data_IF_834299628869
#
_entry.id   IF_834299628869
#
_cell.length_a   1.000
_cell.length_b   1.000
_cell.length_c   1.000
_cell.angle_alpha   90.00
_cell.angle_beta   90.00
_cell.angle_gamma   90.00
#
_symmetry.space_group_name_H-M   'P 1'
#
loop_
_entity.id
_entity.type
_entity.pdbx_description
1 polymer ?
#
# COMPACT_ATOMS: atom_id res chain seq x y z
N UNK A 1 56.43 -14.83 -0.81
CA UNK A 1 55.99 -13.84 -2.06
C UNK A 1 54.99 -14.62 -2.46
N UNK A 2 53.21 -14.77 -1.32
CA UNK A 2 52.26 -15.21 -1.93
C UNK A 2 52.01 -14.89 -3.74
N UNK A 3 51.98 -15.42 -4.40
CA UNK A 3 51.45 -15.38 -5.55
C UNK A 3 49.79 -14.73 -5.36
N UNK A 4 49.24 -13.83 -5.57
CA UNK A 4 48.37 -12.84 -5.73
C UNK A 4 47.73 -13.96 -6.99
N UNK A 5 46.94 -14.81 -6.95
CA UNK A 5 46.47 -15.41 -8.17
C UNK A 5 45.49 -14.69 -8.92
N UNK A 6 45.75 -13.65 -10.03
CA UNK A 6 45.01 -13.19 -10.74
C UNK A 6 44.11 -13.80 -11.63
N UNK A 7 42.81 -13.67 -10.57
CA UNK A 7 41.50 -14.34 -12.10
C UNK A 7 41.16 -13.47 -13.08
N UNK A 8 41.37 -14.01 -14.33
CA UNK A 8 40.99 -13.27 -15.55
C UNK A 8 39.50 -13.28 -15.67
N UNK A 9 38.75 -12.43 -15.26
CA UNK A 9 36.90 -12.31 -15.69
C UNK A 9 37.07 -11.72 -17.00
N UNK A 10 35.75 -12.39 -18.05
CA UNK A 10 35.42 -11.97 -18.91
C UNK A 10 34.73 -10.40 -18.78
N UNK A 11 35.05 -9.37 -19.36
CA UNK A 11 34.03 -8.44 -18.89
C UNK A 11 32.66 -8.60 -19.33
N UNK A 12 32.72 -9.25 -20.09
CA UNK A 12 30.72 -9.64 -20.75
C UNK A 12 30.41 -10.74 -19.63
N UNK A 13 31.04 -11.57 -19.36
CA UNK A 13 30.51 -12.07 -17.64
C UNK A 13 30.21 -11.16 -16.62
N UNK A 14 31.41 -10.40 -16.44
CA UNK A 14 31.14 -9.67 -15.15
C UNK A 14 30.00 -9.08 -15.46
N UNK A 15 30.06 -8.25 -16.76
CA UNK A 15 28.71 -7.53 -16.81
C UNK A 15 27.48 -8.07 -17.06
N UNK A 16 27.48 -8.99 -17.54
CA UNK A 16 25.61 -9.72 -17.52
C UNK A 16 25.56 -9.97 -15.95
N UNK A 17 26.53 -10.65 -15.29
CA UNK A 17 25.92 -11.19 -13.93
C UNK A 17 25.86 -10.01 -13.23
N UNK A 18 26.84 -8.96 -12.64
CA UNK A 18 26.81 -7.68 -12.48
C UNK A 18 25.58 -6.97 -12.44
N UNK A 19 25.03 -6.79 -13.80
CA UNK A 19 23.90 -6.50 -14.37
C UNK A 19 22.20 -7.36 -13.54
N UNK A 20 22.03 -8.29 -13.83
CA UNK A 20 21.25 -9.63 -13.48
C UNK A 20 21.37 -9.64 -12.09
N UNK A 21 21.82 -9.28 -10.82
CA UNK A 21 22.05 -9.23 -9.63
C UNK A 21 21.82 -7.76 -9.40
N UNK A 22 21.64 -7.01 -9.85
CA UNK A 22 21.75 -5.55 -9.87
C UNK A 22 19.97 -5.62 -9.80
N UNK A 23 19.53 -5.92 -11.23
CA UNK A 23 18.05 -5.90 -11.98
C UNK A 23 17.10 -6.91 -11.30
N UNK A 24 18.19 -7.96 -10.62
CA UNK A 24 16.94 -8.83 -9.62
C UNK A 24 16.41 -8.62 -8.51
N UNK A 25 17.46 -7.20 -7.78
CA UNK A 25 17.50 -6.95 -6.27
C UNK A 25 16.25 -6.08 -6.56
N UNK A 26 16.67 -5.14 -7.69
CA UNK A 26 15.56 -4.06 -8.31
C UNK A 26 13.94 -4.23 -7.78
N UNK A 27 13.95 -5.42 -8.95
CA UNK A 27 12.49 -5.46 -9.29
C UNK A 27 12.08 -6.58 -7.77
N UNK A 28 12.46 -7.51 -6.99
CA UNK A 28 11.82 -8.41 -6.29
C UNK A 28 12.41 -7.45 -4.91
N UNK A 29 13.09 -6.62 -4.87
CA UNK A 29 13.61 -6.53 -3.09
C UNK A 29 13.48 -4.81 -3.20
N UNK A 30 12.58 -4.01 -4.23
CA UNK A 30 12.41 -2.64 -3.98
C UNK A 30 11.06 -2.33 -4.89
N UNK A 31 10.93 -2.60 -6.25
CA UNK A 31 10.10 -1.73 -7.17
C UNK A 31 8.80 -2.07 -7.08
N UNK A 32 9.04 -3.60 -7.38
CA UNK A 32 7.56 -3.77 -7.26
C UNK A 32 6.51 -4.67 -6.14
N UNK A 33 5.11 -4.66 -6.40
CA UNK A 33 4.31 -4.85 -4.85
C UNK A 33 4.89 -6.48 -4.98
N UNK A 34 4.03 -7.45 -4.16
CA UNK A 34 3.92 -8.68 -3.73
C UNK A 34 2.16 -8.65 -4.36
N UNK A 35 1.85 -9.72 -5.17
CA UNK A 35 0.51 -9.74 -5.52
C UNK A 35 -0.44 -10.16 -4.41
N UNK A 36 0.03 -10.39 -3.65
CA UNK A 36 -0.90 -10.86 -1.90
C UNK A 36 -0.95 -9.53 -1.17
N UNK A 37 -0.49 -9.14 -0.94
CA UNK A 37 -0.30 -8.51 0.09
C UNK A 37 -0.37 -6.88 -0.55
N UNK A 38 -0.16 -6.77 -1.47
CA UNK A 38 -0.20 -5.67 -2.21
C UNK A 38 1.40 -4.50 -2.25
N UNK A 39 2.21 -4.99 -1.43
CA UNK A 39 3.51 -4.16 -0.73
C UNK A 39 4.67 -4.09 -1.43
N UNK A 40 5.55 -3.40 -1.28
CA UNK A 40 6.82 -3.65 -1.89
C UNK A 40 7.34 -3.34 -0.36
N UNK A 41 8.55 -4.02 -0.64
CA UNK A 41 9.65 -4.70 0.91
C UNK A 41 9.58 -3.53 1.77
N UNK A 42 9.57 -2.21 1.42
CA UNK A 42 9.74 -1.37 2.43
C UNK A 42 8.86 -0.49 3.06
N UNK A 43 7.52 -0.64 2.16
CA UNK A 43 6.26 -0.64 3.15
C UNK A 43 5.61 -1.59 3.91
N UNK A 44 6.07 -3.05 3.73
CA UNK A 44 6.16 -3.97 4.34
C UNK A 44 6.84 -4.13 5.92
N UNK A 45 7.88 -3.52 6.08
CA UNK A 45 9.17 -3.41 6.94
C UNK A 45 8.98 -2.10 7.94
N UNK A 46 7.72 -0.62 7.25
CA UNK A 46 7.45 0.06 8.09
C UNK A 46 6.53 -0.62 8.68
N UNK A 47 5.59 -1.06 8.46
CA UNK A 47 4.26 -1.69 9.30
C UNK A 47 4.77 -2.67 9.49
N UNK A 48 5.30 -3.61 9.39
CA UNK A 48 6.40 -4.61 10.81
C UNK A 48 7.51 -3.73 11.55
N UNK A 49 7.61 -2.69 11.67
CA UNK A 49 8.23 -2.13 12.86
C UNK A 49 7.61 -1.32 13.60
N UNK A 50 6.74 -1.28 13.08
CA UNK A 50 5.53 -0.38 13.59
C UNK A 50 4.98 -1.10 14.63
N UNK A 51 4.58 -2.85 14.19
CA UNK A 51 3.83 -3.06 15.07
C UNK A 51 5.05 -3.94 15.48
N UNK A 52 6.08 -4.21 15.79
CA UNK A 52 6.62 -4.40 16.60
C UNK A 52 6.91 -3.52 17.91
N UNK A 53 7.13 -2.34 17.71
CA UNK A 53 6.85 -1.40 18.66
C UNK A 53 5.42 -0.60 19.09
N UNK A 54 4.33 -1.87 18.84
CA UNK A 54 3.28 -1.73 19.45
C UNK A 54 2.85 -0.07 19.34
N UNK A 55 2.73 0.04 18.01
CA UNK A 55 2.58 1.45 17.57
C UNK A 55 0.94 1.40 16.60
N UNK A 56 0.18 0.63 17.12
CA UNK A 56 -1.32 0.63 17.04
C UNK A 56 -1.86 1.76 16.72
N UNK A 57 -3.15 1.42 15.96
CA UNK A 57 -4.03 2.76 15.58
C UNK A 57 -4.94 3.54 16.98
N UNK A 58 -4.75 2.33 17.85
CA UNK A 58 -5.73 2.47 19.26
C UNK A 58 -4.37 3.61 20.43
N UNK A 59 -3.55 3.29 19.97
CA UNK A 59 -2.06 3.80 21.13
C UNK A 59 -1.29 5.35 20.49
N UNK A 60 -1.01 6.24 21.18
CA UNK A 60 -0.76 7.34 20.85
C UNK A 60 0.31 7.26 19.90
N UNK A 61 0.95 8.65 19.37
CA UNK A 61 1.42 8.86 18.33
C UNK A 61 2.62 8.36 18.81
N UNK A 62 3.78 8.19 17.87
CA UNK A 62 5.38 8.27 18.20
C UNK A 62 5.87 8.98 17.20
N UNK A 63 6.55 10.02 17.41
CA UNK A 63 7.88 10.30 16.86
C UNK A 63 7.97 9.82 15.41
N UNK A 64 8.31 10.56 14.05
CA UNK A 64 8.28 9.62 12.92
C UNK A 64 10.12 8.84 13.21
N UNK A 65 11.11 10.40 13.25
CA UNK A 65 12.22 9.75 13.40
C UNK A 65 12.53 8.16 14.32
N UNK A 66 11.92 8.22 15.17
CA UNK A 66 11.54 6.86 15.68
C UNK A 66 11.44 5.57 15.13
N UNK A 67 10.20 5.62 14.65
CA UNK A 67 9.86 4.65 13.68
C UNK A 67 11.03 4.12 12.53
N UNK A 68 11.09 5.53 11.99
CA UNK A 68 12.98 5.15 10.86
C UNK A 68 13.87 4.82 11.58
N UNK A 69 14.24 4.96 13.08
CA UNK A 69 14.88 4.63 13.11
C UNK A 69 15.27 2.97 13.84
N UNK A 70 14.18 2.54 13.71
CA UNK A 70 13.75 1.00 13.99
C UNK A 70 13.75 0.35 12.78
N UNK A 71 13.33 0.84 11.79
CA UNK A 71 12.69 -0.08 10.42
C UNK A 71 14.25 0.04 9.63
N UNK A 72 15.43 1.49 9.81
CA UNK A 72 16.86 1.14 9.02
C UNK A 72 17.41 0.19 9.98
N UNK A 73 18.04 0.47 11.04
CA UNK A 73 17.92 -0.20 12.75
C UNK A 73 18.02 -1.50 12.52
N UNK A 74 16.89 -2.16 12.10
CA UNK A 74 16.98 -3.79 11.98
C UNK A 74 15.90 -4.08 10.56
N UNK A 75 15.37 -3.64 9.54
CA UNK A 75 15.07 -4.14 8.60
C UNK A 75 15.15 -3.56 7.53
N UNK A 76 15.86 -2.68 7.17
CA UNK A 76 15.31 -1.60 5.52
C UNK A 76 16.99 -1.13 5.48
N UNK A 77 18.16 -1.41 5.15
CA UNK A 77 19.67 -1.05 5.13
C UNK A 77 19.90 -0.21 3.94
N UNK A 78 18.68 0.82 3.97
CA UNK A 78 19.02 1.84 3.26
C UNK A 78 18.75 3.56 3.74
N UNK A 79 18.76 3.92 3.08
CA UNK A 79 18.72 5.72 3.93
C UNK A 79 17.62 6.11 4.63
N UNK A 80 17.77 6.78 5.87
CA UNK A 80 16.18 7.04 6.46
C UNK A 80 15.23 8.13 5.30
N UNK A 81 15.67 8.95 4.74
CA UNK A 81 14.69 9.90 3.86
C UNK A 81 13.94 8.70 3.24
N UNK A 82 14.44 7.38 3.03
CA UNK A 82 13.57 6.77 1.40
C UNK A 82 12.69 6.15 2.22
N UNK A 83 12.79 5.72 4.05
CA UNK A 83 11.57 5.22 4.70
C UNK A 83 10.93 6.44 5.08
N UNK A 84 11.48 7.56 5.59
CA UNK A 84 10.38 8.78 5.93
C UNK A 84 9.52 8.63 4.50
N UNK A 85 10.12 9.25 3.46
CA UNK A 85 9.43 9.24 2.28
C UNK A 85 8.15 8.21 1.92
N UNK A 86 8.32 6.94 2.58
CA UNK A 86 7.74 6.19 2.39
C UNK A 86 6.22 6.04 3.29
N UNK A 87 6.95 6.22 4.77
CA UNK A 87 5.82 6.57 6.04
C UNK A 87 4.70 8.12 5.46
N UNK A 88 5.48 8.61 4.65
CA UNK A 88 4.88 10.25 4.52
C UNK A 88 3.51 9.95 3.29
N UNK A 89 4.17 8.95 2.27
CA UNK A 89 2.98 8.76 1.27
C UNK A 89 2.15 7.76 1.29
N UNK A 90 2.30 7.18 3.03
CA UNK A 90 1.05 5.96 3.29
C UNK A 90 0.36 6.76 4.40
N UNK A 91 0.41 8.14 4.66
CA UNK A 91 0.05 9.22 5.12
C UNK A 91 -0.96 9.98 4.63
N UNK A 92 -0.97 10.15 3.22
CA UNK A 92 -1.23 11.27 2.65
C UNK A 92 -2.74 10.41 1.88
N UNK A 93 -3.75 11.03 2.43
CA UNK A 93 -4.77 10.92 1.77
C UNK A 93 -5.22 11.03 0.20
N UNK A 94 -4.78 12.09 -0.13
CA UNK A 94 -4.26 12.00 -1.39
C UNK A 94 -3.68 11.28 -2.47
N UNK A 95 -2.59 10.70 -1.85
CA UNK A 95 -1.88 9.98 -2.64
C UNK A 95 -1.97 8.02 -2.34
N UNK A 96 -2.19 8.08 -1.30
CA UNK A 96 -2.88 6.67 -1.28
C UNK A 96 -4.37 6.82 -0.53
N UNK A 97 -5.59 5.84 -1.39
CA UNK A 97 -7.48 6.07 -1.19
C UNK A 97 -7.67 5.59 0.03
N UNK A 98 -6.72 4.64 0.52
CA UNK A 98 -6.84 3.84 2.30
C UNK A 98 -5.72 4.16 2.68
N UNK A 99 -5.27 5.36 4.06
CA UNK A 99 -4.00 5.60 4.59
C UNK A 99 -3.53 4.07 4.99
N UNK A 100 -2.44 4.01 5.18
CA UNK A 100 -2.28 2.61 6.04
C UNK A 100 -1.45 3.50 7.36
N UNK A 101 -1.11 4.58 7.34
CA UNK A 101 -0.32 5.18 8.32
C UNK A 101 -1.12 6.50 8.74
N UNK A 102 -1.80 6.80 10.52
CA UNK A 102 -2.20 8.25 10.20
C UNK A 102 -0.81 9.20 11.21
N UNK A 103 -0.86 10.41 10.45
CA UNK A 103 -0.01 11.27 10.73
C UNK A 103 -0.38 12.48 11.65
N UNK A 104 0.40 13.10 12.65
CA UNK A 104 0.26 14.30 13.01
C UNK A 104 1.49 15.26 13.04
N UNK A 105 0.94 16.79 12.55
CA UNK A 105 1.65 17.29 11.80
C UNK A 105 1.81 17.42 10.56
N UNK A 106 2.88 18.40 9.34
CA UNK A 106 2.40 18.93 8.20
C UNK A 106 3.40 17.43 7.44
N UNK A 107 2.28 16.77 6.74
CA UNK A 107 2.67 15.57 6.01
C UNK A 107 2.69 15.96 4.61
N UNK A 108 2.67 17.25 3.79
CA UNK A 108 2.72 18.10 2.60
C UNK A 108 1.47 18.13 1.95
N UNK A 109 1.04 18.54 1.18
CA UNK A 109 -0.14 19.12 0.63
C UNK A 109 -0.44 18.94 -1.03
N UNK A 110 -1.61 18.55 -1.20
CA UNK A 110 -1.55 18.29 -3.18
C UNK A 110 -1.37 19.61 -3.86
N UNK A 111 -0.88 20.83 -3.58
CA UNK A 111 0.21 21.71 -3.63
C UNK A 111 1.53 21.35 -4.03
N UNK A 112 2.17 19.96 -3.64
CA UNK A 112 3.73 19.46 -3.66
C UNK A 112 4.38 20.65 -2.52
N UNK A 113 3.60 20.99 -1.16
CA UNK A 113 4.08 21.32 -0.13
C UNK A 113 5.23 20.15 0.49
N UNK A 114 6.31 20.41 0.60
CA UNK A 114 7.58 19.56 0.82
C UNK A 114 6.58 18.84 2.53
N UNK A 115 6.72 17.76 3.01
CA UNK A 115 6.40 17.46 4.51
C UNK A 115 7.24 18.23 5.59
N UNK A 116 6.65 18.25 6.54
CA UNK A 116 7.71 18.51 7.68
C UNK A 116 8.78 17.59 7.80
N UNK A 117 9.61 17.88 8.24
CA UNK A 117 11.53 16.67 8.62
C UNK A 117 10.49 15.49 9.25
N UNK A 118 11.28 14.82 9.71
CA UNK A 118 11.03 13.84 10.90
C UNK A 118 10.69 13.43 12.13
N UNK A 119 11.36 14.49 12.32
CA UNK A 119 12.15 14.99 13.93
C UNK A 119 10.58 16.11 14.82
N UNK A 120 9.71 16.37 13.69
CA UNK A 120 8.26 17.27 14.17
C UNK A 120 7.13 16.56 13.80
N UNK A 121 7.16 15.71 13.18
CA UNK A 121 6.12 14.57 12.68
C UNK A 121 5.76 13.51 13.69
N UNK A 122 4.95 12.84 13.79
CA UNK A 122 4.73 11.82 14.66
C UNK A 122 3.80 11.23 13.52
N UNK A 123 3.64 9.66 14.34
CA UNK A 123 2.76 8.72 13.02
C UNK A 123 2.44 7.32 14.42
N UNK A 124 1.27 6.71 13.89
CA UNK A 124 0.76 5.61 14.46
C UNK A 124 -0.02 5.20 13.12
N UNK A 125 0.14 3.65 13.02
CA UNK A 125 -0.80 2.51 12.05
C UNK A 125 -2.11 3.42 12.11
N UNK A 126 -2.59 3.22 10.86
CA UNK A 126 -4.03 3.45 10.56
C UNK A 126 -4.77 2.24 10.91
N UNK A 127 -6.25 2.03 11.55
CA UNK A 127 -6.99 1.54 11.78
C UNK A 127 -6.85 -0.12 11.15
N UNK A 128 -7.12 0.75 9.67
CA UNK A 128 -7.02 -0.30 8.46
C UNK A 128 -5.54 -1.58 8.25
N UNK A 129 -4.32 -0.81 8.46
CA UNK A 129 -3.14 -1.62 8.58
C UNK A 129 -3.29 -2.66 9.24
N UNK A 130 -4.05 -2.72 10.51
CA UNK A 130 -4.41 -3.63 11.53
C UNK A 130 -4.94 -4.81 10.59
N UNK A 131 -5.60 -4.81 9.79
CA UNK A 131 -6.56 -5.71 8.94
C UNK A 131 -5.16 -6.46 8.25
N UNK A 132 -4.10 -5.54 8.12
CA UNK A 132 -3.09 -6.26 7.38
C UNK A 132 -2.28 -7.41 7.83
N UNK A 133 -2.00 -6.73 8.82
CA UNK A 133 -0.64 -7.53 10.02
C UNK A 133 -1.87 -8.59 10.98
N UNK A 134 -3.13 -8.54 10.84
CA UNK A 134 -3.78 -9.37 11.56
C UNK A 134 -3.50 -10.90 11.59
N UNK A 135 -3.42 -11.51 12.80
CA UNK A 135 -2.92 -13.30 13.09
C UNK A 135 -1.71 -13.66 12.70
N UNK A 136 -0.62 -12.29 12.54
CA UNK A 136 1.08 -12.68 12.40
C UNK A 136 1.46 -13.42 13.16
N UNK A 137 1.24 -13.71 13.65
CA UNK A 137 1.55 -13.72 15.53
C UNK A 137 1.13 -15.20 15.19
N UNK A 138 0.86 -15.82 14.76
CA UNK A 138 -0.07 -17.26 14.63
C UNK A 138 0.88 -18.14 13.24
N UNK A 139 1.95 -17.80 13.35
CA UNK A 139 2.75 -18.50 12.15
C UNK A 139 2.12 -18.04 10.80
N UNK A 140 1.12 -17.15 10.53
CA UNK A 140 0.58 -17.27 9.31
C UNK A 140 1.32 -16.98 7.79
N UNK A 141 2.55 -16.42 8.11
CA UNK A 141 2.95 -16.17 7.06
C UNK A 141 4.50 -16.59 7.13
N UNK A 142 5.55 -16.63 6.09
CA UNK A 142 7.08 -16.85 6.56
C UNK A 142 7.71 -16.00 6.88
N UNK A 143 8.37 -15.92 7.36
CA UNK A 143 9.51 -15.10 8.06
C UNK A 143 11.11 -15.54 7.09
N UNK A 144 11.79 -14.75 7.25
CA UNK A 144 12.96 -14.76 6.59
C UNK A 144 13.95 -13.81 7.77
N UNK A 145 15.23 -14.16 7.72
CA UNK A 145 16.45 -13.60 8.12
C UNK A 145 16.01 -12.23 7.93
N UNK A 146 16.16 -10.96 8.56
CA UNK A 146 16.80 -9.57 8.34
C UNK A 146 18.55 -9.78 7.72
N UNK A 147 18.58 -9.00 7.27
CA UNK A 147 20.04 -8.59 6.34
C UNK A 147 21.06 -8.64 6.94
N UNK A 148 20.93 -8.41 8.69
CA UNK A 148 22.13 -8.96 9.49
C UNK A 148 21.72 -10.38 10.46
N UNK A 149 21.32 -10.90 10.13
CA UNK A 149 20.36 -12.26 10.70
C UNK A 149 20.29 -12.34 12.05
N UNK A 150 20.48 -10.73 12.66
CA UNK A 150 19.86 -11.22 14.36
C UNK A 150 18.70 -11.20 14.54
N UNK A 151 17.73 -10.59 13.66
CA UNK A 151 16.23 -11.21 13.76
C UNK A 151 15.78 -11.52 12.21
N UNK A 152 14.27 -11.91 12.16
CA UNK A 152 13.33 -12.11 11.32
C UNK A 152 12.40 -10.81 11.33
N UNK A 153 12.13 -11.11 9.66
CA UNK A 153 11.05 -10.03 9.39
C UNK A 153 9.66 -11.30 8.38
N UNK A 154 8.46 -10.87 8.01
CA UNK A 154 7.87 -11.29 7.44
C UNK A 154 8.41 -11.04 5.60
N UNK A 155 8.11 -11.99 4.91
CA UNK A 155 8.04 -11.99 3.22
C UNK A 155 7.20 -11.28 2.50
N UNK A 156 6.06 -11.42 3.50
CA UNK A 156 4.12 -10.81 3.02
C UNK A 156 3.77 -10.94 4.17
N UNK A 157 2.84 -9.91 4.32
CA UNK A 157 1.78 -9.55 5.52
C UNK A 157 0.63 -10.39 5.19
N UNK A 158 0.10 -10.95 6.15
CA UNK A 158 -1.14 -12.06 6.40
C UNK A 158 -2.71 -11.17 5.84
N UNK A 159 -2.60 -9.90 5.62
CA UNK A 159 -3.37 -9.31 4.29
C UNK A 159 -4.54 -10.19 4.30
N UNK A 160 -5.69 -9.26 5.79
CA UNK A 160 -7.02 -9.81 5.18
C UNK A 160 -8.19 -9.06 4.02
N UNK A 161 -7.89 -8.03 3.61
CA UNK A 161 -8.19 -7.15 2.64
C UNK A 161 -7.07 -7.11 1.15
N UNK A 162 -7.94 -6.96 -0.07
CA UNK A 162 -7.11 -6.94 -1.19
C UNK A 162 -6.24 -5.50 -1.60
N UNK A 163 -5.33 -5.25 -0.50
CA UNK A 163 -4.65 -3.99 -0.80
C UNK A 163 -4.10 -3.69 -1.83
N UNK A 164 -3.32 -4.67 -2.66
CA UNK A 164 -2.79 -4.04 -3.93
C UNK A 164 -4.29 -3.37 -5.06
N UNK A 165 -5.30 -3.81 -5.00
CA UNK A 165 -6.41 -3.55 -5.74
C UNK A 165 -6.84 -2.25 -4.66
N UNK A 166 -7.21 -2.12 -3.92
CA UNK A 166 -7.69 -0.75 -2.82
C UNK A 166 -6.63 0.29 -2.97
N UNK A 167 -5.09 0.34 -3.12
CA UNK A 167 -4.57 1.63 -2.38
C UNK A 167 -3.52 1.22 -3.94
N UNK A 168 -4.13 0.05 -4.94
CA UNK A 168 -2.76 0.52 -6.09
C UNK A 168 -1.27 0.34 -6.18
N UNK A 169 -0.66 0.52 -6.79
CA UNK A 169 0.65 0.59 -6.34
C UNK A 169 1.28 1.07 -8.04
N UNK A 170 2.41 1.95 -7.33
CA UNK A 170 3.30 2.88 -8.86
C UNK A 170 4.70 2.56 -8.97
N UNK A 171 5.44 2.11 -9.41
CA UNK A 171 6.82 1.88 -9.55
C UNK A 171 7.71 1.44 -10.66
N UNK A 172 8.73 1.63 -10.76
CA UNK A 172 9.90 1.89 -11.82
C UNK A 172 11.04 0.69 -11.57
N UNK A 173 11.19 -0.21 -11.99
CA UNK A 173 12.27 -1.34 -12.05
C UNK A 173 13.13 -1.86 -12.91
N UNK A 174 13.90 -2.72 -13.07
CA UNK A 174 15.37 -2.31 -14.43
C UNK A 174 14.46 -3.07 -15.61
N UNK A 175 14.36 -2.41 -16.48
CA UNK A 175 13.62 -2.69 -17.99
C UNK A 175 11.53 -2.73 -17.69
N UNK A 176 11.30 -2.21 -16.24
CA UNK A 176 9.51 -2.51 -16.88
C UNK A 176 9.27 -1.48 -15.53
N UNK A 177 7.76 -1.64 -15.69
CA UNK A 177 7.37 -0.52 -14.29
C UNK A 177 5.96 -1.35 -14.45
N UNK A 178 5.65 -1.06 -12.72
CA UNK A 178 3.71 -0.98 -12.49
C UNK A 178 3.23 0.47 -12.16
N UNK A 179 2.30 0.46 -12.46
CA UNK A 179 1.14 1.51 -12.40
C UNK A 179 -0.25 0.94 -12.36
N UNK A 180 -0.61 0.57 -10.68
CA UNK A 180 -1.69 0.05 -10.67
C UNK A 180 -2.85 0.92 -10.35
N UNK A 181 -4.22 1.55 -10.98
CA UNK A 181 -4.66 2.33 -9.91
C UNK A 181 -5.28 2.09 -8.71
N UNK A 182 -5.87 3.18 -7.92
CA UNK A 182 -6.61 2.85 -6.61
C UNK A 182 -7.67 2.26 -7.01
N UNK A 183 -8.59 1.51 -6.01
CA UNK A 183 -10.30 1.28 -6.24
C UNK A 183 -10.55 1.26 -4.77
N UNK A 184 -12.11 1.20 -5.09
CA UNK A 184 -13.24 1.42 -3.99
C UNK A 184 -12.71 0.31 -3.51
N UNK A 185 -12.58 0.27 -1.77
CA UNK A 185 -12.81 -1.10 -1.07
C UNK A 185 -14.31 -2.23 -0.82
N UNK A 186 -15.21 -1.33 -1.47
CA UNK A 186 -16.34 -1.77 -1.24
C UNK A 186 -16.89 -3.08 -2.39
N UNK A 187 -16.44 -2.36 -3.76
CA UNK A 187 -16.54 -2.97 -5.00
C UNK A 187 -15.50 -4.04 -5.25
N UNK A 188 -13.91 -3.77 -4.35
CA UNK A 188 -13.08 -4.97 -4.33
C UNK A 188 -13.30 -6.32 -3.43
N UNK A 189 -13.91 -6.17 -2.25
CA UNK A 189 -14.20 -7.22 -1.28
C UNK A 189 -15.50 -7.47 -2.40
N UNK A 190 -16.88 -6.94 -2.61
CA UNK A 190 -17.75 -7.98 -3.05
C UNK A 190 -17.52 -8.43 -4.19
N UNK A 191 -16.39 -7.92 -5.15
CA UNK A 191 -15.60 -9.02 -5.93
C UNK A 191 -14.87 -10.15 -6.28
N UNK A 192 -13.90 -9.64 -4.82
CA UNK A 192 -13.57 -10.85 -4.41
C UNK A 192 -14.35 -12.33 -3.07
N UNK A 193 -15.66 -12.00 -3.06
CA UNK A 193 -16.77 -12.33 -2.17
C UNK A 193 -17.01 -13.53 -3.90
N UNK A 194 -17.83 -12.77 -4.43
CA UNK A 194 -18.45 -13.42 -5.92
C UNK A 194 -17.15 -14.64 -6.20
N UNK A 195 -15.74 -14.03 -6.71
CA UNK A 195 -15.13 -14.87 -6.79
C UNK A 195 -14.34 -16.08 -5.80
N UNK A 196 -14.92 -15.97 -4.80
CA UNK A 196 -15.03 -17.02 -3.78
C UNK A 196 -16.27 -18.14 -4.07
N UNK A 197 -17.50 -17.35 -4.01
CA UNK A 197 -18.58 -18.13 -4.08
C UNK A 197 -18.53 -19.17 -5.55
N UNK A 198 -18.17 -18.29 -6.51
CA UNK A 198 -17.72 -18.94 -7.74
C UNK A 198 -16.77 -18.68 -8.75
N UNK A 199 -15.80 -19.94 -8.22
CA UNK A 199 -14.56 -19.65 -8.84
C UNK A 199 -14.40 -19.61 -10.53
N UNK A 200 -15.43 -20.07 -10.90
CA UNK A 200 -15.37 -20.25 -12.76
C UNK A 200 -15.81 -18.90 -13.43
N UNK A 201 -16.63 -17.77 -12.19
CA UNK A 201 -16.98 -16.17 -12.62
C UNK A 201 -16.18 -15.87 -13.71
N UNK A 202 -16.96 -15.24 -14.76
CA UNK A 202 -16.51 -14.52 -16.14
C UNK A 202 -15.76 -12.85 -15.16
N UNK A 203 -14.66 -12.16 -16.08
CA UNK A 203 -14.36 -11.41 -15.72
C UNK A 203 -15.48 -10.40 -16.02
N UNK A 204 -16.05 -10.55 -17.53
CA UNK A 204 -16.99 -9.71 -18.01
C UNK A 204 -18.18 -9.79 -16.19
N UNK A 205 -18.37 -10.57 -15.69
CA UNK A 205 -19.35 -10.55 -14.33
C UNK A 205 -18.42 -9.35 -13.37
N UNK A 206 -17.64 -9.84 -12.74
CA UNK A 206 -16.72 -8.91 -12.23
C UNK A 206 -16.44 -7.45 -12.57
N UNK A 207 -16.62 -6.98 -13.49
CA UNK A 207 -16.66 -5.83 -14.29
C UNK A 207 -18.19 -5.18 -14.18
N UNK A 208 -19.15 -5.55 -13.69
CA UNK A 208 -20.46 -5.18 -13.50
C UNK A 208 -20.36 -4.99 -11.71
N UNK A 209 -19.62 -5.57 -11.03
CA UNK A 209 -19.21 -5.12 -9.85
C UNK A 209 -18.08 -4.11 -9.24
N UNK A 210 -17.10 -4.19 -9.98
CA UNK A 210 -15.57 -3.19 -10.23
C UNK A 210 -15.88 -2.48 -11.39
N UNK A 211 -16.36 -1.19 -11.13
CA UNK A 211 -16.97 -0.44 -12.11
C UNK A 211 -16.07 0.54 -12.74
N UNK A 212 -14.96 0.77 -11.93
CA UNK A 212 -13.99 1.86 -12.57
C UNK A 212 -13.09 1.92 -11.27
N UNK A 213 -11.88 2.41 -11.39
CA UNK A 213 -11.06 2.93 -10.61
C UNK A 213 -11.31 3.92 -10.21
N UNK A 214 -11.05 3.96 -8.51
CA UNK A 214 -11.36 5.37 -7.46
C UNK A 214 -10.41 5.92 -6.93
N UNK A 215 -9.72 6.85 -7.05
CA UNK A 215 -8.94 7.82 -7.20
C UNK A 215 -9.18 8.85 -6.03
N UNK A 216 -8.39 8.64 -5.44
CA UNK A 216 -8.17 9.39 -3.99
C UNK A 216 -8.62 11.03 -3.97
N UNK A 217 -8.11 11.56 -5.19
CA UNK A 217 -8.27 13.48 -5.92
C UNK A 217 -9.60 13.20 -6.44
N UNK A 218 -9.98 12.12 -6.81
CA UNK A 218 -11.36 12.08 -7.25
C UNK A 218 -11.42 12.51 -8.87
N UNK A 219 -12.44 13.16 -9.75
CA UNK A 219 -12.49 13.58 -10.82
C UNK A 219 -13.21 13.08 -11.60
N UNK A 220 -13.17 12.81 -13.03
CA UNK A 220 -13.46 12.16 -13.74
C UNK A 220 -12.78 11.11 -14.90
N UNK A 221 -13.48 9.90 -14.72
CA UNK A 221 -12.29 8.76 -16.16
C UNK A 221 -13.36 9.16 -16.98
N UNK A 222 -12.55 9.16 -18.55
CA UNK A 222 -13.51 9.26 -19.57
C UNK A 222 -13.26 7.86 -20.40
N UNK A 223 -13.84 7.36 -21.19
CA UNK A 223 -13.91 6.24 -21.83
C UNK A 223 -14.10 4.83 -20.76
N UNK A 224 -15.08 4.24 -21.03
CA UNK A 224 -15.72 3.19 -20.47
C UNK A 224 -14.76 1.17 -20.78
N UNK A 225 -14.59 1.93 -22.30
CA UNK A 225 -13.67 0.51 -22.89
C UNK A 225 -12.34 0.15 -22.72
N UNK A 226 -11.78 1.24 -22.46
CA UNK A 226 -10.35 1.94 -21.69
C UNK A 226 -10.46 1.27 -20.13
N UNK A 227 -11.54 1.32 -19.74
CA UNK A 227 -11.00 0.64 -18.50
C UNK A 227 -11.81 -0.88 -18.63
N UNK A 228 -12.31 -1.65 -19.17
CA UNK A 228 -12.77 -2.73 -19.45
C UNK A 228 -11.70 -3.30 -19.80
N UNK A 229 -11.13 -2.94 -20.85
CA UNK A 229 -9.64 -3.24 -21.58
C UNK A 229 -8.36 -3.58 -20.63
N UNK A 230 -8.40 -1.97 -19.46
CA UNK A 230 -7.63 -2.24 -18.65
C UNK A 230 -7.77 -3.70 -17.94
N UNK A 231 -8.91 -3.77 -17.50
CA UNK A 231 -8.82 -4.93 -16.65
C UNK A 231 -9.08 -6.40 -17.05
N UNK A 232 -9.15 -6.21 -18.35
CA UNK A 232 -9.00 -8.24 -19.38
C UNK A 232 -7.30 -8.17 -19.53
N UNK A 233 -6.77 -7.19 -19.80
CA UNK A 233 -5.37 -7.31 -20.36
C UNK A 233 -3.99 -6.78 -19.28
N UNK A 234 -4.53 -6.33 -18.21
CA UNK A 234 -3.87 -5.47 -17.08
C UNK A 234 -2.77 -4.66 -18.00
N UNK A 235 -3.65 -3.74 -18.64
CA UNK A 235 -2.80 -3.02 -19.75
C UNK A 235 -3.75 -1.97 -20.16
N UNK A 236 -3.34 -0.61 -20.15
CA UNK A 236 -4.82 0.53 -20.47
C UNK A 236 -4.36 1.91 -20.13
N UNK A 237 -4.67 2.61 -20.99
CA UNK A 237 -4.53 4.24 -21.03
C UNK A 237 -6.05 4.92 -20.63
N UNK A 238 -5.80 5.23 -19.24
CA UNK A 238 -7.27 5.91 -18.77
C UNK A 238 -6.88 7.18 -18.62
N UNK A 239 -8.21 8.07 -19.79
CA UNK A 239 -8.35 9.56 -19.29
C UNK A 239 -9.12 10.06 -18.62
N UNK A 240 -7.82 10.93 -17.57
CA UNK A 240 -9.06 11.92 -16.08
C UNK A 240 -9.19 13.01 -16.63
N UNK A 241 -10.07 13.25 -16.23
CA UNK A 241 -10.45 14.96 -16.22
C UNK A 241 -10.91 15.70 -14.74
N UNK A 242 -10.07 16.74 -15.00
CA UNK A 242 -11.02 17.50 -13.12
C UNK A 242 -12.34 18.02 -13.41
N UNK A 243 -12.75 17.45 -12.05
CA UNK A 243 -13.93 18.09 -12.16
C UNK A 243 -14.57 19.40 -12.48
N UNK A 244 -14.92 20.24 -12.81
CA UNK A 244 -15.17 21.58 -13.26
C UNK A 244 -16.69 21.82 -13.74
N UNK A 245 -16.88 22.98 -12.88
CA UNK A 245 -18.46 23.90 -13.72
C UNK A 245 -18.07 25.23 -13.97
N UNK A 246 -18.99 25.63 -14.87
CA UNK A 246 -19.09 27.25 -14.87
C UNK A 246 -20.28 27.72 -13.97
N UNK A 247 -19.50 28.72 -13.47
CA UNK A 247 -20.59 29.33 -12.03
C UNK A 247 -20.19 30.91 -12.22
N UNK A 248 -20.86 31.66 -11.87
CA UNK A 248 -21.39 33.36 -11.72
C UNK A 248 -20.61 33.85 -10.55
N UNK A 249 -19.47 34.47 -10.48
CA UNK A 249 -19.03 35.18 -8.97
C UNK A 249 -18.86 36.71 -9.70
N UNK A 250 -19.15 37.10 -7.71
CA UNK A 250 -19.48 38.65 -7.80
C UNK A 250 -21.18 38.83 -7.39
N UNK A 251 -21.28 40.11 -7.29
CA UNK A 251 -22.67 40.68 -7.13
C UNK A 251 -22.98 41.79 -8.00
N UNK A 252 -24.13 42.26 -8.64
CA UNK A 252 -24.65 43.37 -9.61
C UNK A 252 -23.97 43.22 -10.35
N UNK A 253 -23.26 44.86 -10.69
CA UNK A 253 -22.54 45.35 -12.07
C UNK A 253 -21.19 44.34 -12.37
N UNK A 254 -20.31 43.42 -11.44
CA UNK A 254 -19.49 42.82 -11.15
C UNK A 254 -19.60 41.51 -10.97
N UNK A 255 -20.78 40.63 -11.51
CA UNK A 255 -21.03 39.88 -11.84
C UNK A 255 -20.15 39.16 -13.40
N UNK A 256 -19.53 38.21 -13.03
CA UNK A 256 -18.31 37.43 -13.89
C UNK A 256 -18.81 35.90 -13.97
N UNK A 257 -18.60 35.68 -15.24
CA UNK A 257 -18.30 34.43 -14.98
C UNK A 257 -17.12 33.55 -15.22
N UNK A 258 -16.91 32.06 -14.30
CA UNK A 258 -15.95 31.75 -13.91
C UNK A 258 -16.14 30.28 -13.97
N UNK A 259 -14.85 29.54 -14.13
CA UNK A 259 -15.02 28.46 -14.19
C UNK A 259 -14.11 27.67 -12.74
N UNK A 260 -14.69 26.58 -12.49
CA UNK A 260 -14.45 26.49 -10.60
C UNK A 260 -14.19 24.92 -10.64
N UNK A 261 -12.99 24.66 -10.73
CA UNK A 261 -12.41 23.56 -10.43
C UNK A 261 -12.35 23.25 -8.77
N UNK A 262 -12.83 21.88 -8.58
CA UNK A 262 -12.99 21.05 -7.17
C UNK A 262 -12.37 20.09 -6.83
N UNK A 263 -12.27 19.35 -8.59
CA UNK A 263 -11.20 18.11 -7.74
C UNK A 263 -10.24 18.21 -9.04
N UNK A 264 -8.88 17.28 -9.03
CA UNK A 264 -8.05 17.26 -10.29
C UNK A 264 -7.49 16.10 -10.23
N UNK A 265 -7.22 15.37 -12.06
CA UNK A 265 -6.78 14.24 -11.89
C UNK A 265 -5.47 14.06 -10.98
N UNK A 266 -5.56 12.41 -10.95
CA UNK A 266 -4.71 12.10 -9.61
C UNK A 266 -3.22 12.04 -9.80
N UNK A 267 -2.46 12.39 -8.95
CA UNK A 267 -0.68 12.57 -9.20
C UNK A 267 -0.53 14.12 -10.12
N UNK A 268 -1.89 14.99 -10.15
CA UNK A 268 -1.65 16.54 -10.89
C UNK A 268 -1.01 17.14 -9.51
N UNK A 269 0.04 18.05 -9.49
CA UNK A 269 0.56 19.30 -8.44
C UNK A 269 -0.56 20.51 -8.77
N UNK A 270 -1.16 20.69 -7.68
CA UNK A 270 -2.11 22.02 -7.91
C UNK A 270 -1.47 23.03 -8.52
N UNK A 271 -0.67 23.99 -7.28
CA UNK A 271 0.30 24.66 -7.49
C UNK A 271 0.34 24.82 -9.03
N UNK A 272 1.23 23.89 -9.58
CA UNK A 272 2.15 23.95 -11.02
C UNK A 272 0.83 23.92 -12.16
N UNK A 273 -0.67 23.29 -11.51
CA UNK A 273 -1.54 23.58 -12.32
C UNK A 273 -1.84 24.86 -12.08
N UNK A 274 -2.07 25.73 -11.52
CA UNK A 274 -2.53 27.31 -11.36
C UNK A 274 -1.50 28.12 -12.14
N UNK A 275 -0.19 27.85 -12.11
CA UNK A 275 1.04 28.61 -12.25
C UNK A 275 0.85 28.33 -14.15
N UNK A 276 0.64 26.98 -14.67
CA UNK A 276 0.06 26.74 -15.93
C UNK A 276 -0.79 27.65 -16.89
N UNK A 277 -1.73 27.66 -15.73
CA UNK A 277 -2.81 28.25 -16.38
C UNK A 277 -2.83 29.65 -16.65
N UNK A 278 -1.91 30.25 -15.56
CA UNK A 278 -1.50 31.60 -15.20
C UNK A 278 -0.53 32.42 -16.53
N UNK A 279 0.39 30.95 -16.76
CA UNK A 279 1.18 31.32 -17.94
C UNK A 279 0.66 31.25 -19.37
N UNK A 280 -0.13 30.35 -19.06
CA UNK A 280 -0.81 30.53 -21.08
C UNK A 280 -1.65 31.40 -21.13
N UNK A 281 -2.40 31.96 -19.91
CA UNK A 281 -3.10 33.39 -20.23
C UNK A 281 -2.54 34.68 -20.68
N UNK A 282 -0.88 34.74 -19.23
CA UNK A 282 0.42 35.68 -19.67
C UNK A 282 0.62 35.64 -21.29
N UNK A 283 1.02 34.19 -21.81
CA UNK A 283 1.25 34.16 -23.41
C UNK A 283 0.67 34.19 -24.48
N UNK A 284 -1.05 34.65 -23.83
CA UNK A 284 -2.45 34.64 -24.98
C UNK A 284 -2.51 33.37 -25.80
N UNK A 285 -1.56 32.24 -25.28
CA UNK A 285 -2.15 30.94 -25.79
C UNK A 285 -3.65 30.55 -25.31
N UNK A 286 -4.30 31.17 -24.08
CA UNK A 286 -5.70 30.66 -23.32
C UNK A 286 -6.39 32.23 -23.52
N UNK A 287 -6.60 32.62 -24.27
CA UNK A 287 -7.11 34.04 -23.81
C UNK A 287 -8.90 33.47 -23.33
N UNK A 288 -9.36 34.93 -23.06
CA UNK A 288 -10.49 35.03 -22.15
C UNK A 288 -10.53 34.36 -20.54
N UNK A 289 -9.21 34.41 -20.11
CA UNK A 289 -9.16 34.54 -18.72
C UNK A 289 -8.95 35.86 -18.20
N UNK A 290 -9.07 36.12 -17.09
CA UNK A 290 -9.02 37.55 -16.62
C UNK A 290 -7.70 37.27 -15.15
N UNK A 291 -8.26 36.82 -14.62
CA UNK A 291 -7.44 36.11 -13.13
C UNK A 291 -7.66 34.40 -12.61
N UNK A 292 -6.60 34.09 -12.04
CA UNK A 292 -7.14 32.68 -11.53
C UNK A 292 -6.31 32.74 -9.92
N UNK A 293 -7.41 32.36 -8.71
CA UNK A 293 -7.25 32.28 -7.72
C UNK A 293 -7.32 30.92 -7.26
N UNK A 294 -6.64 30.54 -6.31
CA UNK A 294 -6.91 29.06 -5.06
C UNK A 294 -7.33 29.72 -3.50
N UNK A 295 -8.83 29.46 -3.77
CA UNK A 295 -9.86 29.88 -2.94
C UNK A 295 -10.00 28.24 -2.12
N UNK A 296 -8.98 27.32 -2.01
CA UNK A 296 -9.05 25.99 -1.30
C UNK A 296 -8.32 26.31 -0.41
N UNK A 297 -9.47 25.77 0.47
CA UNK A 297 -9.76 25.88 2.70
C UNK A 297 -9.15 24.09 3.09
N UNK A 298 -9.93 24.15 3.78
CA UNK A 298 -9.99 22.41 4.64
C UNK A 298 -11.33 21.73 4.41
N UNK A 299 -12.41 22.16 3.85
CA UNK A 299 -13.22 22.17 3.70
C UNK A 299 -13.36 21.37 2.06
N UNK A 300 -12.12 22.21 1.34
CA UNK A 300 -12.27 21.25 -0.21
C UNK A 300 -11.52 22.14 -0.87
N UNK A 301 -11.02 21.49 -1.76
CA UNK A 301 -10.31 22.23 -3.34
C UNK A 301 -11.79 23.15 -3.69
N UNK A 302 -10.38 24.09 -4.43
CA UNK A 302 -11.77 25.11 -5.21
C UNK A 302 -10.61 26.24 -5.65
N UNK A 303 -10.20 25.64 -6.98
CA UNK A 303 -9.75 26.66 -7.92
C UNK A 303 -10.67 27.53 -8.76
N UNK A 304 -10.52 28.98 -8.49
CA UNK A 304 -11.17 29.76 -9.30
C UNK A 304 -10.47 30.71 -10.58
N UNK A 305 -10.81 30.11 -11.71
CA UNK A 305 -10.65 30.67 -13.00
C UNK A 305 -11.39 31.96 -13.45
N UNK A 306 -11.25 33.04 -13.54
CA UNK A 306 -12.16 34.28 -13.96
C UNK A 306 -12.21 34.93 -14.95
N UNK A 307 -13.12 34.56 -15.96
CA UNK A 307 -13.59 35.11 -17.08
C UNK A 307 -13.29 36.49 -17.44
N UNK A 308 -13.02 36.61 -18.58
CA UNK A 308 -12.96 38.20 -19.29
C UNK A 308 -14.67 38.18 -19.61
N UNK A 309 -14.66 39.64 -19.65
CA UNK A 309 -16.95 39.50 -20.13
C UNK A 309 -17.18 39.42 -21.28
N UNK A 310 -16.33 39.20 -22.34
CA UNK A 310 -16.67 38.89 -23.74
C UNK A 310 -15.98 37.35 -24.10
N UNK A 311 -15.44 37.11 -23.03
CA UNK A 311 -15.08 35.29 -23.14
C UNK A 311 -16.22 34.28 -23.20
N UNK A 312 -16.33 33.08 -24.24
CA UNK A 312 -17.35 32.22 -24.20
C UNK A 312 -16.90 30.80 -23.00
N UNK A 313 -17.61 30.85 -21.37
CA UNK A 313 -16.86 30.14 -20.89
C UNK A 313 -16.82 28.40 -21.11
N UNK A 314 -17.56 28.01 -22.06
CA UNK A 314 -17.39 26.81 -22.34
C UNK A 314 -15.79 26.46 -23.00
N UNK A 315 -15.86 27.41 -24.46
CA UNK A 315 -14.77 27.83 -24.83
C UNK A 315 -13.70 27.18 -24.06
N UNK A 316 -13.34 28.26 -22.77
CA UNK A 316 -12.20 28.60 -22.22
C UNK A 316 -11.97 26.97 -21.47
N UNK A 317 -13.35 26.53 -21.03
CA UNK A 317 -13.24 25.36 -20.05
C UNK A 317 -12.62 23.82 -21.03
N UNK A 318 -13.08 24.25 -22.69
CA UNK A 318 -12.35 22.83 -23.41
C UNK A 318 -10.82 23.07 -23.26
N UNK A 319 -10.54 24.70 -23.90
CA UNK A 319 -8.93 25.05 -23.99
C UNK A 319 -8.28 24.70 -22.59
N UNK A 320 -8.89 24.74 -21.56
CA UNK A 320 -8.35 24.19 -20.32
C UNK A 320 -8.16 22.84 -20.05
N UNK A 321 -9.37 22.00 -20.28
CA UNK A 321 -8.70 20.63 -20.55
C UNK A 321 -7.72 20.24 -21.70
N UNK A 322 -7.64 20.99 -22.28
CA UNK A 322 -6.41 20.64 -23.72
C UNK A 322 -5.41 21.13 -23.29
N UNK A 323 -4.84 21.76 -22.69
CA UNK A 323 -3.64 22.95 -22.99
C UNK A 323 -3.16 22.67 -21.08
N UNK A 324 -3.70 22.41 -20.51
CA UNK A 324 -3.62 21.98 -19.02
C UNK A 324 -3.76 20.25 -18.59
N UNK A 325 -3.11 20.22 -17.41
CA UNK A 325 -3.21 19.05 -16.79
C UNK A 325 -4.50 19.09 -15.97
N UNK A 326 -5.42 19.67 -16.49
CA UNK A 326 -6.90 19.58 -15.86
C UNK A 326 -7.29 18.11 -16.65
N UNK A 327 -6.82 17.68 -17.57
CA UNK A 327 -7.16 16.54 -18.34
C UNK A 327 -5.78 16.01 -18.78
N UNK A 328 -5.19 14.56 -18.13
CA UNK A 328 -4.02 14.16 -18.12
C UNK A 328 -4.17 12.73 -18.48
N UNK A 329 -3.80 11.80 -18.90
CA UNK A 329 -3.58 10.18 -19.35
C UNK A 329 -2.84 9.41 -17.92
N UNK A 330 -3.44 8.34 -17.30
CA UNK A 330 -3.48 7.41 -16.44
C UNK A 330 -2.79 5.90 -16.87
N UNK A 331 -1.25 5.95 -17.17
CA UNK A 331 -1.22 4.30 -18.11
C UNK A 331 -1.39 3.34 -16.99
N UNK A 332 -2.21 2.56 -17.27
CA UNK A 332 -2.23 1.66 -16.62
C UNK A 332 -1.42 0.09 -16.67
N UNK A 333 -0.27 -0.42 -15.72
CA UNK A 333 0.51 -1.16 -15.82
C UNK A 333 0.13 -2.65 -14.70
N UNK A 334 -0.61 -3.63 -14.66
CA UNK A 334 -0.97 -4.11 -13.42
C UNK A 334 0.19 -5.32 -13.37
N UNK A 335 1.36 -5.06 -13.23
CA UNK A 335 2.36 -5.90 -13.19
C UNK A 335 2.54 -5.77 -11.42
N UNK A 336 3.03 -7.21 -10.99
CA UNK A 336 3.33 -7.49 -9.78
C UNK A 336 3.83 -8.59 -9.81
N UNK A 337 4.78 -9.23 -8.55
CA UNK A 337 5.54 -10.15 -7.95
C UNK A 337 5.09 -11.43 -8.04
N UNK A 338 4.48 -12.42 -8.55
CA UNK A 338 3.74 -13.74 -7.84
C UNK A 338 4.56 -14.68 -8.27
N UNK A 339 4.80 -15.61 -6.74
CA UNK A 339 5.76 -16.50 -6.70
C UNK A 339 7.21 -16.36 -6.86
N UNK A 340 7.64 -15.14 -6.46
CA UNK A 340 9.14 -14.36 -7.18
C UNK A 340 8.92 -14.23 -8.15
N UNK A 341 8.16 -14.10 -9.36
CA UNK A 341 8.32 -13.31 -10.42
C UNK A 341 7.56 -12.12 -10.93
N UNK A 342 7.96 -11.35 -11.41
CA UNK A 342 7.36 -10.51 -12.27
C UNK A 342 5.98 -10.74 -13.26
N UNK A 343 4.95 -10.85 -13.03
CA UNK A 343 3.95 -10.85 -14.19
C UNK A 343 2.84 -9.32 -14.17
N UNK A 344 2.21 -9.63 -15.60
CA UNK A 344 1.09 -8.87 -15.86
C UNK A 344 0.22 -9.73 -15.49
N UNK A 345 -1.06 -8.71 -14.59
CA UNK A 345 -2.12 -9.69 -14.33
C UNK A 345 -3.81 -8.75 -14.78
N UNK A 346 -4.29 -9.50 -15.08
CA UNK A 346 -5.87 -9.10 -15.54
C UNK A 346 -6.36 -8.91 -13.96
N UNK A 347 -7.50 -8.04 -13.79
CA UNK A 347 -8.42 -7.82 -12.60
C UNK A 347 -8.72 -8.99 -11.96
N UNK A 348 -9.35 -10.32 -12.80
CA UNK A 348 -9.61 -11.35 -12.55
C UNK A 348 -8.45 -12.47 -11.42
N UNK A 349 -7.11 -12.61 -12.45
CA UNK A 349 -6.44 -12.75 -11.80
C UNK A 349 -5.32 -12.57 -10.25
N UNK A 350 -5.66 -11.13 -10.21
CA UNK A 350 -4.86 -10.15 -8.89
C UNK A 350 -6.29 -11.24 -7.85
N UNK A 351 -7.13 -10.85 -7.85
CA UNK A 351 -8.45 -11.59 -7.51
C UNK A 351 -8.13 -13.07 -6.80
N UNK A 352 -7.76 -13.71 -7.78
CA UNK A 352 -7.34 -14.79 -7.39
C UNK A 352 -5.92 -15.34 -6.90
N UNK A 353 -4.92 -14.68 -7.28
CA UNK A 353 -3.90 -15.02 -6.26
C UNK A 353 -4.19 -14.66 -4.51
N UNK A 354 -4.79 -13.17 -4.79
CA UNK A 354 -5.50 -13.00 -3.40
C UNK A 354 -6.78 -13.86 -2.35
N UNK A 355 -7.19 -14.23 -3.09
CA UNK A 355 -7.94 -15.46 -2.63
C UNK A 355 -7.06 -16.48 -2.42
N UNK A 356 -5.98 -17.62 -3.07
CA UNK A 356 -5.69 -18.31 -2.95
C UNK A 356 -4.27 -17.97 -1.80
N UNK A 357 -4.05 -16.82 -1.22
CA UNK A 357 -2.89 -16.12 -0.32
C UNK A 357 -4.30 -16.55 0.79
N UNK A 358 -5.31 -16.16 0.88
CA UNK A 358 -6.10 -16.21 1.93
C UNK A 358 -6.90 -17.52 2.10
N UNK A 359 -6.35 -18.24 1.82
CA UNK A 359 -6.34 -19.58 1.88
C UNK A 359 -5.58 -19.99 3.03
N UNK A 360 -4.61 -20.00 2.36
CA UNK A 360 -3.39 -20.53 2.91
C UNK A 360 -3.43 -19.95 4.42
N UNK A 361 -3.52 -18.55 4.68
CA UNK A 361 -3.20 -18.05 5.58
C UNK A 361 -4.26 -17.95 6.62
N UNK A 362 -5.20 -19.06 6.14
CA UNK A 362 -6.21 -19.21 7.08
C UNK A 362 -6.10 -20.65 7.45
N UNK A 363 -5.60 -21.39 6.44
CA UNK A 363 -5.00 -22.66 6.74
C UNK A 363 -4.08 -23.09 7.95
N UNK A 364 -3.15 -22.21 7.66
CA UNK A 364 -1.88 -21.85 8.72
C UNK A 364 -2.62 -21.35 10.09
N UNK A 365 -3.23 -20.34 10.27
CA UNK A 365 -3.64 -20.08 11.32
C UNK A 365 -5.07 -20.97 12.43
N UNK A 366 -5.26 -21.91 11.79
CA UNK A 366 -6.30 -23.09 12.14
C UNK A 366 -5.22 -24.14 12.39
N UNK A 367 -4.18 -24.14 11.61
CA UNK A 367 -3.41 -25.30 12.33
C UNK A 367 -2.68 -25.30 13.29
N UNK A 368 -1.71 -23.48 13.69
CA UNK A 368 -1.96 -23.08 14.89
C UNK A 368 -2.35 -23.36 15.99
N UNK A 369 -3.82 -22.71 15.88
CA UNK A 369 -5.00 -22.46 16.65
C UNK A 369 -5.29 -24.00 17.54
N UNK A 370 -5.42 -24.99 16.23
CA UNK A 370 -5.37 -26.46 16.56
C UNK A 370 -4.45 -27.28 17.35
N UNK A 371 -2.89 -26.89 17.29
CA UNK A 371 -1.46 -27.49 18.07
C UNK A 371 -1.64 -26.73 19.24
N UNK A 372 -2.20 -25.22 19.89
CA UNK A 372 -2.42 -24.83 20.93
C UNK A 372 -2.98 -25.55 21.30
N UNK A 373 -4.45 -25.66 21.01
CA UNK A 373 -5.95 -26.41 21.51
C UNK A 373 -4.87 -27.99 22.59
N UNK A 374 -4.49 -28.34 21.24
CA UNK A 374 -3.96 -30.27 21.69
C UNK A 374 -3.00 -29.99 22.86
N UNK A 375 -1.78 -29.27 22.44
CA UNK A 375 -1.06 -28.87 23.62
C UNK A 375 -1.57 -28.97 24.97
N UNK A 376 -2.59 -27.68 25.32
CA UNK A 376 -3.28 -27.36 26.09
C UNK A 376 -3.87 -28.19 26.94
N UNK A 377 -4.53 -29.24 25.39
CA UNK A 377 -5.87 -30.48 26.62
C UNK A 377 -5.06 -31.22 27.11
N UNK A 378 -3.99 -31.55 26.85
CA UNK A 378 -2.78 -32.82 27.43
C UNK A 378 -2.39 -32.10 28.34
N UNK A 379 -1.95 -31.39 28.18
CA UNK A 379 -1.39 -30.66 30.10
C UNK A 379 -2.78 -31.04 30.55
N UNK A 380 -3.94 -30.57 30.52
CA UNK A 380 -5.07 -30.04 31.57
C UNK A 380 -5.69 -31.95 31.46
N UNK A 381 -5.71 -32.93 30.63
CA UNK A 381 -5.94 -34.20 31.16
C UNK A 381 -4.78 -34.75 32.28
N UNK A 382 -4.02 -34.63 31.75
CA UNK A 382 -2.22 -34.72 32.95
C UNK A 382 -2.67 -34.19 34.37
N UNK A 383 -3.35 -32.76 34.23
CA UNK A 383 -4.03 -32.27 35.34
C UNK A 383 -4.60 -32.94 36.31
N UNK A 384 -5.81 -33.10 35.54
CA UNK A 384 -7.01 -33.78 36.05
C UNK A 384 -6.51 -35.52 36.66
N UNK A 385 -5.80 -36.03 36.05
CA UNK A 385 -5.08 -37.41 36.29
C UNK A 385 -3.99 -37.44 37.47
N UNK A 386 -3.83 -36.35 38.06
CA UNK A 386 -2.74 -35.38 38.99
C UNK A 386 -3.42 -35.43 40.03
N UNK A 387 -4.79 -34.51 39.92
CA UNK A 387 -5.60 -34.29 40.92
C UNK A 387 -6.28 -35.46 41.58
N UNK A 388 -7.10 -36.65 40.70
CA UNK A 388 -7.63 -37.75 41.00
C UNK A 388 -5.80 -38.73 42.00
N UNK A 389 -4.31 -38.18 41.87
CA UNK A 389 -3.70 -39.02 42.67
C UNK A 389 -3.05 -38.30 43.05
N UNK A 390 -3.64 -36.53 43.57
CA UNK A 390 -2.86 -35.72 44.36
C UNK A 390 -1.97 -36.48 46.08
N UNK A 391 -2.20 -37.23 46.50
CA UNK A 391 -2.31 -37.74 47.94
C UNK A 391 -0.65 -38.66 47.03
N UNK A 392 -0.92 -38.84 46.67
CA UNK A 392 0.43 -40.12 45.75
C UNK A 392 1.76 -39.34 45.25
N UNK A 393 1.34 -37.98 44.40
CA UNK A 393 2.26 -36.92 44.08
C UNK A 393 2.64 -36.48 44.79
N UNK A 394 1.89 -35.66 46.01
CA UNK A 394 2.60 -35.07 46.67
C UNK A 394 3.95 -35.71 47.89
N UNK A 395 3.08 -37.04 48.18
CA UNK A 395 4.18 -37.75 48.33
C UNK A 395 5.68 -37.59 47.87
N UNK A 396 5.45 -38.54 46.52
CA UNK A 396 6.26 -38.60 45.77
C UNK A 396 7.54 -37.49 45.43
N UNK A 397 6.84 -36.19 45.41
CA UNK A 397 7.69 -34.98 45.35
C UNK A 397 8.35 -34.42 46.31
N UNK A 398 7.89 -34.94 47.95
CA UNK A 398 8.26 -34.29 48.72
C UNK A 398 9.40 -35.40 49.55
N UNK A 399 9.58 -36.69 48.96
CA UNK A 399 10.73 -37.88 48.99
C UNK A 399 11.78 -37.06 47.69
N UNK A 400 11.58 -36.34 46.67
CA UNK A 400 12.23 -36.47 45.92
C UNK A 400 13.24 -35.69 46.15
N UNK A 401 14.58 -35.61 45.66
CA UNK A 401 16.10 -34.83 46.13
C UNK A 401 16.31 -33.62 45.46
N UNK A 402 15.43 -33.37 44.24
CA UNK A 402 15.77 -32.64 43.45
C UNK A 402 14.27 -31.95 42.65
N UNK A 403 14.39 -30.71 42.30
CA UNK A 403 13.42 -29.99 41.30
C UNK A 403 12.97 -30.49 39.63
N UNK A 404 14.86 -30.83 39.27
CA UNK A 404 15.07 -31.61 37.77
C UNK A 404 14.91 -33.10 38.21
N UNK A 405 14.57 -33.77 39.20
CA UNK A 405 14.79 -35.46 39.29
C UNK A 405 13.12 -35.59 38.77
N UNK A 406 13.10 -36.20 37.80
CA UNK A 406 12.14 -36.66 36.83
C UNK A 406 12.35 -38.21 36.97
N UNK A 407 11.05 -38.93 38.33
CA UNK A 407 10.79 -39.73 38.56
C UNK A 407 10.47 -40.92 37.46
N UNK A 408 11.22 -41.55 36.96
CA UNK A 408 10.97 -42.70 35.36
C UNK A 408 9.58 -43.21 35.64
N UNK A 409 9.07 -43.85 37.19
CA UNK A 409 8.35 -44.40 37.26
C UNK A 409 6.89 -43.58 37.62
N UNK A 410 6.95 -42.14 37.65
CA UNK A 410 5.68 -41.39 37.53
C UNK A 410 4.99 -41.40 36.01
N UNK A 411 5.60 -41.70 34.83
CA UNK A 411 4.92 -41.37 34.15
C UNK A 411 4.65 -43.10 33.40
N UNK A 412 5.29 -43.96 34.35
CA UNK A 412 4.79 -45.42 34.13
C UNK A 412 3.30 -46.08 35.29
N UNK A 413 3.30 -44.86 36.15
CA UNK A 413 2.16 -44.99 37.23
C UNK A 413 0.27 -44.70 36.84
N UNK A 414 0.72 -43.52 35.95
CA UNK A 414 -0.64 -42.71 35.18
C UNK A 414 -0.85 -42.77 34.20
N UNK A 415 -0.30 -43.52 33.71
CA UNK A 415 -0.14 -43.43 31.60
C UNK A 415 -0.17 -41.88 30.76
#
# INVERSE_FOLDING_TARGET
METIERQHISIEDEMRRSYLDYAMSVIIGRALPDVRDGLKPVHRRVLWAMNELGNAYNKAYKKSARVVGDVIGKYHPHGDTAVYDTIVRMAQDFSMRYPLIDGQGNFGSVDGDAPAAMRYTEVRMARLANEILADIEKETVTFQPNYDESLSEPTVLPARIPNLLINGSDGIAVGMATKIPPHNLTEIVEATIALLLDPEVDIEDLLKIVKAPDFPTGGFICGREEIRNSYRTGRGILQMRARASIDRIGRGTQERDAVIITEIPFQVNKARLIERIAELANEKKLEGISEVRDESDRQGMRVVVELKRDAVPQVVLNKLFKLTPMQSSFGVINLAIVNGQPRVLNLKQMLECFVDFRREVVRRRTEYELRKAKARAHILEGLTKAIDALDHIVTLIRNSRSVAYRDPDSQLAFG
#
